data_IF_709270926365
#
_entry.id   IF_709270926365
#
_cell.length_a   1.000
_cell.length_b   1.000
_cell.length_c   1.000
_cell.angle_alpha   90.00
_cell.angle_beta   90.00
_cell.angle_gamma   90.00
#
_symmetry.space_group_name_H-M   'P 1'
#
loop_
_entity.id
_entity.type
_entity.pdbx_description
1 polymer ?
#
# COMPACT_ATOMS: atom_id res chain seq x y z
N UNK A 1 -24.45 13.19 13.78
CA UNK A 1 -23.32 13.80 13.03
C UNK A 1 -22.94 13.18 12.09
N UNK A 2 -22.71 14.34 10.84
CA UNK A 2 -22.09 13.61 9.73
C UNK A 2 -20.70 13.61 10.20
N UNK A 3 -19.58 12.44 9.73
CA UNK A 3 -18.27 12.39 9.59
C UNK A 3 -17.74 13.20 8.75
N UNK A 4 -16.73 13.83 9.23
CA UNK A 4 -16.29 14.48 7.58
C UNK A 4 -14.32 13.57 7.51
N UNK A 5 -15.67 12.79 6.43
CA UNK A 5 -14.74 12.15 5.38
C UNK A 5 -13.32 12.16 4.64
N UNK A 6 -13.11 13.34 4.92
CA UNK A 6 -11.53 14.11 3.89
C UNK A 6 -10.91 14.20 5.49
N UNK A 7 -11.21 14.67 6.25
CA UNK A 7 -10.08 14.44 7.63
C UNK A 7 -9.81 13.59 8.27
N UNK A 8 -10.74 12.53 8.30
CA UNK A 8 -10.81 11.35 9.09
C UNK A 8 -10.24 10.54 7.93
N UNK A 9 -10.51 10.09 6.94
CA UNK A 9 -10.22 9.21 6.15
C UNK A 9 -10.26 9.39 4.65
N UNK A 10 -9.32 10.91 4.67
CA UNK A 10 -8.94 11.03 3.36
C UNK A 10 -9.63 10.93 2.12
N UNK A 11 -10.94 10.84 2.29
CA UNK A 11 -11.61 10.11 0.98
C UNK A 11 -12.12 11.52 0.38
N UNK A 12 -12.02 11.38 -1.17
CA UNK A 12 -12.09 12.92 -1.97
C UNK A 12 -13.15 11.91 -2.76
N UNK A 13 -14.12 13.21 -3.48
CA UNK A 13 -15.64 13.02 -4.46
C UNK A 13 -16.39 11.74 -4.11
N UNK A 14 -16.41 11.35 -2.71
CA UNK A 14 -17.75 10.79 -2.12
C UNK A 14 -18.22 11.41 -0.96
N UNK A 15 -19.37 11.44 -0.44
CA UNK A 15 -20.28 11.92 0.46
C UNK A 15 -20.43 10.26 1.61
N UNK A 16 -20.85 10.49 2.38
CA UNK A 16 -21.47 9.93 3.49
C UNK A 16 -23.34 9.72 3.34
N UNK A 17 -23.16 8.19 3.07
CA UNK A 17 -25.08 8.25 2.49
C UNK A 17 -25.51 7.73 4.12
N UNK A 18 -24.69 6.46 4.81
CA UNK A 18 -24.96 6.05 5.71
C UNK A 18 -23.92 5.49 7.03
N UNK A 19 -24.53 5.70 8.47
CA UNK A 19 -23.00 5.41 8.90
C UNK A 19 -23.89 3.64 10.22
N UNK A 20 -23.13 3.00 10.60
CA UNK A 20 -23.58 2.07 11.39
C UNK A 20 -22.68 1.80 12.17
N UNK A 21 -23.00 2.27 13.78
CA UNK A 21 -22.03 2.00 14.88
C UNK A 21 -22.31 0.84 15.69
N UNK A 22 -21.01 0.06 16.12
CA UNK A 22 -20.97 -1.06 17.05
C UNK A 22 -20.13 -0.64 17.86
N UNK A 23 -20.06 -1.49 19.36
CA UNK A 23 -19.17 -1.26 20.25
C UNK A 23 -17.44 -0.90 19.69
N UNK A 24 -17.19 -2.16 18.78
CA UNK A 24 -15.87 -1.74 18.14
C UNK A 24 -15.87 -1.53 16.94
N UNK A 25 -16.76 -1.11 16.38
CA UNK A 25 -16.46 -0.45 14.48
C UNK A 25 -17.74 0.23 14.61
N UNK A 26 -16.94 0.54 13.22
CA UNK A 26 -17.80 1.74 12.41
C UNK A 26 -17.98 1.64 10.83
N UNK A 27 -19.20 0.71 9.97
CA UNK A 27 -19.32 0.85 8.71
C UNK A 27 -20.13 2.53 8.30
N UNK A 28 -19.10 2.75 7.16
CA UNK A 28 -19.50 4.04 6.57
C UNK A 28 -19.88 3.94 4.87
N UNK A 29 -20.82 3.49 5.13
CA UNK A 29 -21.77 3.39 3.23
C UNK A 29 -21.42 4.69 2.67
N UNK A 30 -20.27 4.38 1.31
CA UNK A 30 -19.87 5.89 0.61
C UNK A 30 -20.98 5.95 -1.13
N UNK A 31 -21.60 7.29 -1.07
CA UNK A 31 -21.71 7.05 -2.37
C UNK A 31 -20.76 8.66 -2.96
N UNK A 32 -20.76 8.29 -4.71
CA UNK A 32 -19.84 8.87 -5.46
C UNK A 32 -20.78 10.27 -5.52
N UNK A 33 -20.03 11.45 -5.00
CA UNK A 33 -20.63 12.86 -5.66
C UNK A 33 -20.47 13.20 -6.97
N UNK A 34 -20.29 12.73 -7.83
CA UNK A 34 -19.71 13.34 -9.37
C UNK A 34 -19.74 12.16 -10.51
N UNK A 35 -19.67 12.11 -11.10
CA UNK A 35 -19.21 10.99 -12.42
C UNK A 35 -18.15 11.60 -13.06
N UNK A 36 -16.58 11.43 -13.57
CA UNK A 36 -16.49 12.12 -15.24
C UNK A 36 -15.34 11.09 -15.29
N UNK A 37 -15.17 11.25 -16.84
CA UNK A 37 -14.53 10.11 -17.61
C UNK A 37 -12.80 10.29 -17.23
N UNK A 38 -12.43 8.91 -16.68
CA UNK A 38 -10.87 9.40 -16.54
C UNK A 38 -9.95 10.12 -17.79
N UNK A 39 -10.48 9.33 -18.92
CA UNK A 39 -9.46 9.96 -20.00
C UNK A 39 -9.68 11.14 -20.45
N UNK A 40 -11.05 11.87 -20.33
CA UNK A 40 -11.10 13.55 -20.82
C UNK A 40 -11.90 14.55 -20.34
N UNK A 41 -12.23 14.09 -18.76
CA UNK A 41 -12.86 14.64 -17.27
C UNK A 41 -14.15 15.05 -17.95
N UNK A 42 -14.70 14.64 -19.14
CA UNK A 42 -15.96 15.26 -18.80
C UNK A 42 -17.22 14.78 -18.05
N UNK A 43 -18.30 15.16 -17.59
CA UNK A 43 -19.55 14.36 -16.87
C UNK A 43 -20.46 13.98 -17.64
N UNK A 44 -20.07 13.68 -19.19
CA UNK A 44 -20.83 13.58 -19.91
C UNK A 44 -20.86 11.79 -20.12
N UNK A 45 -21.37 11.13 -19.15
CA UNK A 45 -21.83 9.80 -19.07
C UNK A 45 -22.14 8.99 -18.35
N UNK A 46 -22.36 7.60 -19.06
CA UNK A 46 -23.46 6.88 -18.46
C UNK A 46 -23.04 5.90 -17.77
N UNK A 47 -23.56 5.36 -16.58
CA UNK A 47 -23.23 4.81 -15.39
C UNK A 47 -23.69 3.51 -15.50
N UNK A 48 -22.72 2.78 -15.17
CA UNK A 48 -23.00 1.45 -14.65
C UNK A 48 -22.55 0.38 -13.15
N UNK A 49 -23.41 0.51 -12.75
CA UNK A 49 -23.33 -0.16 -11.47
C UNK A 49 -22.22 -1.70 -11.85
N UNK A 50 -20.84 -2.19 -11.20
CA UNK A 50 -20.58 -3.40 -11.15
C UNK A 50 -20.76 -4.28 -10.12
N UNK A 51 -19.99 -3.79 -8.77
CA UNK A 51 -20.32 -3.92 -7.54
C UNK A 51 -19.86 -3.44 -6.60
N UNK A 52 -20.75 -3.48 -4.94
CA UNK A 52 -20.43 -2.95 -3.87
C UNK A 52 -18.86 -3.71 -3.63
N UNK A 53 -17.74 -2.73 -2.87
CA UNK A 53 -16.72 -3.23 -2.34
C UNK A 53 -16.37 -2.66 -1.08
N UNK A 54 -15.82 -3.43 0.27
CA UNK A 54 -15.61 -2.77 1.26
C UNK A 54 -14.48 -3.26 1.69
N UNK A 55 -13.40 -1.81 2.11
CA UNK A 55 -11.96 -1.74 2.52
C UNK A 55 -12.16 -1.36 4.17
N UNK A 56 -10.77 -1.45 4.61
CA UNK A 56 -10.57 -1.02 5.81
C UNK A 56 -10.58 0.91 6.01
N UNK A 57 -10.73 1.40 6.55
CA UNK A 57 -9.95 2.65 6.49
C UNK A 57 -9.36 2.81 8.03
N UNK A 58 -9.14 4.47 7.98
CA UNK A 58 -8.08 4.34 9.81
C UNK A 58 -9.24 4.37 10.68
N UNK A 59 -8.61 3.99 11.49
CA UNK A 59 -9.37 4.41 12.97
C UNK A 59 -10.15 5.43 13.27
N UNK A 60 -11.38 5.71 13.79
CA UNK A 60 -12.21 6.25 14.29
C UNK A 60 -12.58 6.82 16.04
N UNK A 61 -12.07 7.63 16.71
CA UNK A 61 -12.33 7.59 18.11
C UNK A 61 -11.35 6.57 18.48
N UNK A 62 -12.55 5.41 19.35
CA UNK A 62 -12.38 4.36 20.23
C UNK A 62 -12.36 3.29 19.12
N UNK A 63 -12.80 3.46 17.99
CA UNK A 63 -13.32 2.11 16.65
C UNK A 63 -12.14 2.30 16.20
N UNK A 64 -11.33 0.96 16.38
CA UNK A 64 -10.19 0.49 15.22
C UNK A 64 -10.35 0.31 14.31
N UNK A 65 -11.66 -0.67 14.08
CA UNK A 65 -12.65 -1.53 12.95
C UNK A 65 -13.30 -0.40 12.01
N UNK A 66 -12.62 0.47 11.35
CA UNK A 66 -13.74 1.31 10.42
C UNK A 66 -13.52 0.65 8.48
N UNK A 67 -15.46 -0.01 8.41
CA UNK A 67 -15.17 -0.54 7.32
C UNK A 67 -15.56 1.03 6.23
N UNK A 68 -15.07 0.78 4.82
CA UNK A 68 -15.83 1.88 3.97
C UNK A 68 -16.38 1.46 2.87
N UNK A 69 -17.72 1.03 2.50
CA UNK A 69 -18.62 0.65 1.82
C UNK A 69 -18.63 1.20 0.75
N UNK A 70 -18.44 1.17 -0.82
CA UNK A 70 -18.96 1.81 -1.84
C UNK A 70 -19.13 1.07 -2.92
N UNK A 71 -19.81 1.75 -4.02
CA UNK A 71 -19.72 1.22 -5.62
C UNK A 71 -18.70 1.44 -6.30
N UNK A 72 -18.62 0.71 -7.50
CA UNK A 72 -17.70 0.48 -8.36
C UNK A 72 -18.57 0.72 -9.45
N UNK A 73 -18.06 1.85 -10.31
CA UNK A 73 -19.33 1.72 -11.49
C UNK A 73 -17.93 1.96 -12.92
N UNK A 74 -18.64 1.31 -14.03
CA UNK A 74 -18.30 1.54 -15.48
C UNK A 74 -18.35 2.72 -15.63
N UNK A 75 -17.62 3.35 -16.50
CA UNK A 75 -18.10 4.79 -17.15
C UNK A 75 -18.11 4.76 -18.51
N UNK A 76 -18.84 4.95 -19.21
CA UNK A 76 -19.28 5.42 -20.73
C UNK A 76 -19.41 6.86 -21.37
N UNK A 77 -18.15 7.45 -21.93
CA UNK A 77 -18.14 8.60 -21.93
C UNK A 77 -18.90 8.77 -23.74
N UNK A 78 -19.57 10.20 -23.28
CA UNK A 78 -20.09 10.69 -24.97
C UNK A 78 -19.51 11.13 -25.24
N UNK A 79 -18.08 12.14 -24.58
CA UNK A 79 -17.41 13.26 -25.29
C UNK A 79 -16.37 12.37 -26.19
N UNK A 80 -15.71 11.40 -25.28
CA UNK A 80 -14.63 10.50 -26.54
C UNK A 80 -15.11 9.18 -26.53
N UNK A 81 -16.39 8.48 -26.24
CA UNK A 81 -16.21 7.46 -26.47
C UNK A 81 -15.51 6.57 -25.77
N UNK A 82 -15.03 6.50 -24.81
CA UNK A 82 -14.21 5.61 -23.69
C UNK A 82 -15.14 4.63 -23.10
N UNK A 83 -14.62 3.52 -22.67
CA UNK A 83 -15.51 2.98 -21.80
C UNK A 83 -14.40 1.93 -20.79
N UNK A 84 -14.42 3.00 -19.40
CA UNK A 84 -13.65 2.54 -18.29
C UNK A 84 -14.39 2.49 -17.30
N UNK A 85 -13.49 1.63 -15.98
CA UNK A 85 -13.49 1.79 -14.52
C UNK A 85 -13.58 3.28 -14.32
N UNK A 86 -14.22 3.52 -13.17
CA UNK A 86 -14.24 4.17 -12.49
C UNK A 86 -12.62 4.44 -11.29
N UNK A 87 -11.85 5.74 -11.58
CA UNK A 87 -11.02 5.46 -10.68
C UNK A 87 -11.47 5.80 -8.95
N UNK A 88 -10.71 4.69 -7.90
CA UNK A 88 -11.35 5.59 -6.74
C UNK A 88 -10.10 6.51 -6.09
N UNK A 89 -10.14 7.48 -6.16
CA UNK A 89 -8.95 8.28 -5.37
C UNK A 89 -8.50 8.32 -4.05
N UNK A 90 -9.19 7.42 -2.98
CA UNK A 90 -8.72 7.04 -1.67
C UNK A 90 -8.23 5.34 -1.47
N UNK A 91 -7.43 4.62 -2.72
CA UNK A 91 -7.34 3.34 -3.14
C UNK A 91 -5.79 3.69 -4.06
N UNK A 92 -4.86 2.86 -3.36
CA UNK A 92 -3.70 2.86 -3.61
C UNK A 92 -3.53 2.08 -5.60
N UNK A 93 -4.74 0.98 -5.43
CA UNK A 93 -4.32 0.25 -6.26
C UNK A 93 -5.77 -0.35 -6.23
N UNK A 94 -6.45 -0.91 -7.93
CA UNK A 94 -7.92 -1.29 -8.04
C UNK A 94 -7.97 -2.71 -7.09
N UNK A 95 -7.15 -3.00 -6.49
CA UNK A 95 -7.56 -4.32 -6.02
C UNK A 95 -7.06 -3.80 -4.19
N UNK A 96 -6.51 -2.61 -3.69
CA UNK A 96 -6.46 -1.99 -2.56
C UNK A 96 -7.39 -2.40 -1.56
N UNK A 97 -6.83 -3.07 -0.53
CA UNK A 97 -8.42 -3.60 0.77
C UNK A 97 -8.19 -2.74 2.02
N UNK A 98 -7.20 -1.83 1.87
CA UNK A 98 -7.27 -0.50 2.51
C UNK A 98 -7.25 0.73 2.32
N UNK A 99 -7.51 2.02 2.78
CA UNK A 99 -7.33 3.21 2.21
C UNK A 99 -6.13 3.93 1.96
N UNK A 100 -5.59 4.68 1.42
CA UNK A 100 -3.92 4.89 1.46
C UNK A 100 -3.80 5.67 2.31
N UNK A 101 -4.86 6.40 3.03
CA UNK A 101 -4.18 7.05 4.55
C UNK A 101 -4.02 5.84 5.63
N UNK A 102 -4.90 4.64 5.66
CA UNK A 102 -4.03 3.61 6.26
C UNK A 102 -3.13 2.83 6.17
N UNK A 103 -2.74 3.00 4.90
CA UNK A 103 -1.30 2.30 4.41
C UNK A 103 -0.53 2.96 4.19
N UNK A 104 -0.56 4.78 4.65
CA UNK A 104 0.36 5.40 5.08
C UNK A 104 0.98 5.21 6.27
N UNK A 105 -0.06 5.61 7.31
CA UNK A 105 -0.10 5.34 8.75
C UNK A 105 0.70 4.03 8.99
N UNK A 106 0.31 3.24 8.62
CA UNK A 106 0.82 1.60 8.97
C UNK A 106 2.65 1.52 8.52
N UNK A 107 2.38 2.37 7.28
CA UNK A 107 4.08 2.25 6.54
C UNK A 107 5.01 3.81 7.55
N UNK A 108 4.22 4.68 8.43
CA UNK A 108 5.43 5.81 8.81
C UNK A 108 5.39 4.90 10.61
N UNK A 109 4.34 4.06 11.26
CA UNK A 109 4.61 3.47 11.90
C UNK A 109 5.25 2.20 12.24
N UNK A 110 5.80 1.71 10.70
CA UNK A 110 6.63 0.63 10.83
C UNK A 110 8.10 0.41 11.30
N UNK A 111 8.53 1.67 10.98
CA UNK A 111 10.29 1.44 11.59
C UNK A 111 9.94 1.78 13.29
N UNK A 112 8.98 1.89 13.92
CA UNK A 112 9.35 1.80 15.34
C UNK A 112 8.33 0.91 15.86
N UNK A 113 7.51 0.16 15.21
CA UNK A 113 6.58 -0.79 15.73
C UNK A 113 6.49 -2.63 15.18
N UNK A 114 6.48 -3.58 15.63
CA UNK A 114 6.71 -4.94 15.06
C UNK A 114 5.49 -4.77 14.34
N UNK A 115 5.69 -5.85 13.03
CA UNK A 115 4.21 -6.26 12.59
C UNK A 115 3.55 -6.71 12.86
N UNK A 116 3.83 -7.78 13.98
CA UNK A 116 2.87 -8.39 14.80
C UNK A 116 1.81 -6.81 15.52
N UNK A 117 2.65 -6.26 16.35
CA UNK A 117 2.07 -5.32 16.99
C UNK A 117 0.76 -4.37 16.09
N UNK A 118 1.57 -4.35 15.24
CA UNK A 118 0.55 -3.38 14.13
C UNK A 118 -0.81 -4.32 13.40
N UNK A 119 -0.82 -5.26 13.15
CA UNK A 119 -1.16 -6.60 13.35
C UNK A 119 -2.78 -6.38 14.35
N UNK A 120 -1.81 -6.93 15.24
CA UNK A 120 -3.19 -6.90 16.83
C UNK A 120 -3.86 -5.21 16.74
N UNK A 121 -3.14 -4.50 16.53
CA UNK A 121 -3.62 -2.91 17.09
C UNK A 121 -4.64 -2.24 16.20
N UNK A 122 -4.38 -2.90 14.27
CA UNK A 122 -5.22 -2.34 13.47
C UNK A 122 -6.38 -3.80 13.38
N UNK A 123 -6.41 -4.49 13.89
CA UNK A 123 -7.31 -6.00 13.71
C UNK A 123 -6.85 -6.39 12.05
N UNK A 124 -5.92 -6.72 11.82
CA UNK A 124 -5.16 -6.96 10.03
C UNK A 124 -4.53 -8.25 10.40
N UNK A 125 -4.36 -9.13 8.78
CA UNK A 125 -3.50 -10.27 9.10
C UNK A 125 -2.28 -9.32 8.85
N UNK A 126 -1.42 -10.46 9.65
CA UNK A 126 0.20 -10.02 9.69
C UNK A 126 1.01 -9.85 8.45
N UNK A 127 0.16 -11.26 7.46
CA UNK A 127 0.46 -11.09 5.95
C UNK A 127 -0.06 -9.60 5.40
N UNK A 128 -1.03 -9.23 5.74
CA UNK A 128 -1.26 -7.61 4.56
C UNK A 128 -0.29 -6.70 5.44
N UNK A 129 0.47 -6.82 6.27
CA UNK A 129 1.13 -5.51 6.91
C UNK A 129 2.68 -5.80 6.19
N UNK A 130 3.36 -7.22 6.48
CA UNK A 130 4.73 -7.14 5.64
C UNK A 130 3.93 -7.13 4.24
N UNK A 131 3.25 -7.75 3.47
CA UNK A 131 2.80 -7.31 1.72
C UNK A 131 2.99 -5.60 1.61
N UNK A 132 2.48 -4.79 2.12
CA UNK A 132 2.74 -3.71 2.12
C UNK A 132 3.78 -3.15 2.29
N UNK A 133 4.52 -3.58 3.17
CA UNK A 133 5.72 -3.39 3.89
C UNK A 133 7.10 -3.46 2.23
N UNK A 134 6.65 -4.84 2.22
CA UNK A 134 7.11 -5.44 1.14
C UNK A 134 6.92 -4.88 0.06
N UNK A 135 6.17 -4.30 -0.45
CA UNK A 135 5.91 -3.61 -1.86
C UNK A 135 6.65 -2.24 -2.13
N UNK A 136 6.19 -1.43 -0.19
CA UNK A 136 7.18 -0.47 0.06
C UNK A 136 8.29 -0.24 -0.57
N UNK A 137 9.06 -1.11 0.19
CA UNK A 137 10.57 -1.04 0.33
C UNK A 137 11.08 -1.27 -1.23
N UNK A 138 10.45 -1.93 -1.86
CA UNK A 138 10.84 -2.55 -3.08
C UNK A 138 10.67 -1.45 -4.44
N UNK A 139 9.52 0.06 -4.11
CA UNK A 139 9.23 1.29 -5.01
C UNK A 139 10.44 2.04 -4.06
N UNK A 140 10.67 1.91 -3.04
CA UNK A 140 11.70 2.92 -2.21
C UNK A 140 13.24 2.31 -2.56
N UNK A 141 13.48 1.33 -2.70
CA UNK A 141 15.32 1.09 -3.14
C UNK A 141 15.10 0.44 -4.84
N UNK A 142 14.04 0.50 -4.97
CA UNK A 142 14.19 0.63 -6.84
C UNK A 142 15.43 0.75 -7.60
N UNK A 143 15.99 1.30 -7.22
CA UNK A 143 17.02 2.06 -7.98
C UNK A 143 17.71 2.57 -7.06
N UNK A 144 19.14 1.39 -6.84
CA UNK A 144 20.13 2.30 -5.76
C UNK A 144 21.18 3.04 -6.76
N UNK A 145 21.39 4.66 -5.99
CA UNK A 145 22.17 5.16 -6.84
C UNK A 145 24.04 4.67 -5.81
N UNK A 146 24.56 4.38 -6.89
CA UNK A 146 25.87 4.17 -6.69
C UNK A 146 27.22 4.91 -6.96
N UNK A 147 26.34 6.07 -8.04
CA UNK A 147 27.50 6.95 -8.18
C UNK A 147 28.69 7.69 -6.91
N UNK A 148 28.04 7.93 -5.72
CA UNK A 148 28.57 8.55 -4.80
C UNK A 148 29.65 7.59 -3.68
N UNK A 149 29.43 6.26 -4.34
CA UNK A 149 29.66 5.37 -3.07
C UNK A 149 31.58 5.11 -3.22
N UNK A 150 32.11 5.64 -2.42
CA UNK A 150 33.27 5.18 -1.99
C UNK A 150 34.27 4.15 -1.52
N UNK A 151 33.29 3.52 -0.42
CA UNK A 151 34.23 2.86 0.40
C UNK A 151 32.55 1.47 0.69
N UNK A 152 32.85 0.32 0.38
CA UNK A 152 31.94 -0.68 0.42
C UNK A 152 32.46 -1.13 1.63
N UNK A 153 31.63 -2.04 2.42
CA UNK A 153 31.78 -3.14 3.38
C UNK A 153 31.41 -4.27 3.21
N UNK A 154 31.90 -5.73 2.61
CA UNK A 154 31.10 -6.46 2.73
C UNK A 154 31.12 -7.85 3.96
N UNK A 155 29.88 -8.17 4.25
CA UNK A 155 29.13 -9.01 4.96
C UNK A 155 28.67 -10.38 5.04
N UNK A 156 28.65 -11.33 5.93
CA UNK A 156 27.37 -12.31 5.48
C UNK A 156 27.19 -12.78 6.65
N UNK A 157 25.79 -12.87 6.29
CA UNK A 157 25.15 -13.14 7.58
C UNK A 157 24.35 -14.55 7.55
N UNK A 158 24.61 -15.54 8.85
CA UNK A 158 24.16 -16.94 8.49
C UNK A 158 22.76 -16.55 9.09
N UNK A 159 21.77 -17.44 8.38
CA UNK A 159 20.23 -17.01 8.23
C UNK A 159 19.49 -18.45 8.96
N UNK A 160 20.55 -19.50 9.17
CA UNK A 160 20.27 -20.86 10.25
C UNK A 160 20.16 -21.92 8.62
N UNK A 161 19.47 -22.83 9.37
CA UNK A 161 19.76 -24.06 8.70
C UNK A 161 18.54 -23.99 7.72
N UNK A 162 19.30 -23.48 6.71
CA UNK A 162 18.11 -24.08 5.37
C UNK A 162 18.79 -25.15 4.40
N UNK A 163 18.15 -25.81 3.23
CA UNK A 163 18.51 -26.50 2.17
C UNK A 163 19.72 -26.16 1.71
N UNK A 164 21.02 -26.75 2.16
CA UNK A 164 22.04 -26.55 0.63
C UNK A 164 22.70 -25.52 0.25
N UNK A 165 23.30 -24.63 0.56
CA UNK A 165 24.17 -23.53 0.42
C UNK A 165 23.50 -22.39 0.78
N UNK A 166 22.52 -22.11 0.80
CA UNK A 166 21.72 -21.29 1.37
C UNK A 166 21.28 -20.44 2.88
N UNK A 167 22.21 -20.84 3.34
CA UNK A 167 23.09 -20.61 5.32
C UNK A 167 23.23 -19.21 5.16
N UNK A 168 23.45 -18.73 4.17
CA UNK A 168 24.25 -17.11 4.51
C UNK A 168 23.72 -16.37 3.26
N UNK A 169 23.33 -15.06 3.63
CA UNK A 169 23.48 -13.70 3.23
C UNK A 169 24.45 -12.73 2.72
N UNK A 170 25.49 -12.57 1.54
CA UNK A 170 26.06 -11.97 1.63
C UNK A 170 25.49 -10.43 1.37
N UNK A 171 26.01 -9.53 2.06
CA UNK A 171 25.27 -8.79 2.56
C UNK A 171 26.44 -6.99 1.60
N UNK A 172 26.25 -6.43 0.99
CA UNK A 172 27.07 -5.47 0.21
C UNK A 172 26.38 -4.06 0.93
N UNK A 173 27.42 -3.08 1.74
CA UNK A 173 26.74 -1.87 2.33
C UNK A 173 27.51 -0.85 1.96
N UNK A 174 27.47 0.56 1.60
CA UNK A 174 27.71 1.74 1.56
C UNK A 174 28.75 2.17 2.98
N UNK A 175 30.07 2.68 3.32
CA UNK A 175 30.64 2.73 4.52
C UNK A 175 30.43 4.04 5.03
N UNK A 176 30.07 4.84 3.84
CA UNK A 176 29.61 6.18 4.59
C UNK A 176 27.98 6.38 4.79
N UNK A 177 27.42 6.16 4.11
CA UNK A 177 25.84 6.33 4.50
C UNK A 177 25.22 4.64 5.83
N UNK A 178 25.83 3.79 5.55
CA UNK A 178 25.05 2.67 6.10
C UNK A 178 24.20 1.78 4.74
N UNK A 179 23.98 2.02 4.28
CA UNK A 179 23.12 1.87 3.01
C UNK A 179 23.50 0.61 2.77
N UNK A 180 22.74 -0.38 2.36
CA UNK A 180 22.82 -1.94 2.16
C UNK A 180 22.14 -1.80 0.71
N UNK A 181 23.19 -1.58 -0.21
CA UNK A 181 23.45 -1.67 -1.50
C UNK A 181 23.15 -2.79 -2.64
N UNK A 182 23.54 -4.38 -1.76
CA UNK A 182 23.28 -5.58 -2.44
C UNK A 182 22.85 -6.41 -1.23
N UNK A 183 22.18 -7.26 -1.54
CA UNK A 183 21.74 -8.48 -1.10
C UNK A 183 22.04 -9.94 -1.88
N UNK A 184 23.20 -10.91 -1.72
CA UNK A 184 23.17 -12.12 -2.57
C UNK A 184 22.75 -12.99 -1.30
N UNK A 185 22.36 -14.15 -2.00
CA UNK A 185 21.94 -15.71 -1.33
C UNK A 185 23.56 -16.18 -1.51
N UNK A 186 23.75 -16.86 -0.65
CA UNK A 186 24.93 -17.53 -0.40
C UNK A 186 26.03 -16.90 -0.03
N UNK A 187 27.23 -17.50 0.23
CA UNK A 187 28.45 -17.25 0.50
C UNK A 187 29.73 -16.94 -0.80
N UNK A 188 30.35 -16.33 -1.10
CA UNK A 188 31.61 -16.03 -2.32
C UNK A 188 30.87 -15.68 -3.34
N UNK A 189 32.03 -15.70 -4.06
CA UNK A 189 31.79 -14.52 -5.32
C UNK A 189 30.82 -14.36 -6.06
N UNK A 190 30.17 -15.41 -6.55
CA UNK A 190 28.68 -15.69 -7.17
C UNK A 190 27.66 -15.16 -6.53
N UNK A 191 27.70 -14.87 -5.03
CA UNK A 191 26.76 -13.81 -4.33
C UNK A 191 27.06 -12.48 -4.23
N UNK A 192 27.79 -11.90 -5.00
CA UNK A 192 28.41 -10.67 -5.27
C UNK A 192 28.10 -10.34 -6.49
N UNK A 193 27.66 -11.12 -7.84
CA UNK A 193 27.13 -10.85 -8.57
C UNK A 193 25.95 -10.32 -8.72
N UNK A 194 26.06 -9.08 -9.14
CA UNK A 194 24.92 -7.79 -9.04
C UNK A 194 24.75 -7.98 -10.29
N UNK A 195 23.49 -8.48 -10.87
CA UNK A 195 22.61 -8.51 -11.87
C UNK A 195 22.59 -7.31 -12.00
N UNK A 196 23.54 -6.39 -12.69
CA UNK A 196 23.26 -4.75 -13.57
C UNK A 196 22.44 -5.10 -14.75
N UNK A 197 20.99 -5.17 -14.66
CA UNK A 197 20.32 -4.84 -15.54
C UNK A 197 20.05 -3.53 -15.40
N UNK A 198 20.98 -3.03 -16.44
CA UNK A 198 20.76 -1.94 -17.45
C UNK A 198 19.77 -1.75 -18.32
#
# INVERSE_FOLDING_TARGET
>A
MPVNLYYTQRVRGFQQESVKYSKESVEIRLKRTKHQCPHCGSTSVTVEPIRSRRIRGEPLGSCRKVALEFTIHRLYCHSCHHREIEHIPFLSHPKARLTKALERTILELRPHISIQALANFYDLRWHTIKELEKKHLKKKYSRIQTAHIKAIGIDEIHIGKGMQNQQYLTIVRDLQSGAVIHVGDGKGISALAITCQF
#
